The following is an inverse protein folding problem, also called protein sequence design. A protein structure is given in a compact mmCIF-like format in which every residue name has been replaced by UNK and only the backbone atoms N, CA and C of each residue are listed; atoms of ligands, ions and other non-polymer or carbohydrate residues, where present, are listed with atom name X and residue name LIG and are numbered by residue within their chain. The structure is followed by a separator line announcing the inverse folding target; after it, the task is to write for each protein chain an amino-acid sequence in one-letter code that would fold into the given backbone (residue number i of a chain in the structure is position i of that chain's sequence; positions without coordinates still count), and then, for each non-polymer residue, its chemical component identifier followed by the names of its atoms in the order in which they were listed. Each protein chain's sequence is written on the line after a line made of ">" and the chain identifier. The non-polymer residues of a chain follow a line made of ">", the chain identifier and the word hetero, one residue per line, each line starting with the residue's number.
data_IF_317189382677
#
_entry.id   IF_317189382677
#
_cell.length_a   1.000
_cell.length_b   1.000
_cell.length_c   1.000
_cell.angle_alpha   90.00
_cell.angle_beta   90.00
_cell.angle_gamma   90.00
#
_symmetry.space_group_name_H-M   'P 1'
#
loop_
_entity.id
_entity.type
_entity.pdbx_description
1 polymer ?
#
# COMPACT_ATOMS: atom_id res chain seq x y z
N UNK A 1 20.51 2.84 11.68
CA UNK A 1 19.67 4.20 11.69
C UNK A 1 18.65 3.80 11.14
N UNK A 2 17.36 4.28 11.09
CA UNK A 2 16.12 4.46 10.20
C UNK A 2 16.33 6.05 9.62
N UNK A 3 16.22 5.71 7.88
CA UNK A 3 16.51 6.85 7.47
C UNK A 3 15.14 6.91 6.90
N UNK A 4 14.61 8.70 7.05
CA UNK A 4 12.95 8.57 6.54
C UNK A 4 13.40 9.36 5.53
N UNK A 5 12.28 9.01 4.49
CA UNK A 5 11.89 9.82 3.21
C UNK A 5 10.51 10.60 3.26
N UNK A 6 11.22 11.81 2.80
CA UNK A 6 9.84 12.81 2.62
C UNK A 6 9.81 12.79 1.26
N UNK A 7 8.32 12.83 1.16
CA UNK A 7 8.12 12.87 -0.60
C UNK A 7 6.77 14.16 -0.35
N UNK A 8 6.71 14.96 -1.12
CA UNK A 8 5.40 15.61 -1.37
C UNK A 8 4.69 15.98 -2.76
N UNK A 9 3.23 15.83 -2.74
CA UNK A 9 2.35 15.34 -3.98
C UNK A 9 1.33 16.84 -4.01
N UNK A 10 1.12 17.42 -4.91
CA UNK A 10 0.50 18.61 -5.57
C UNK A 10 -0.85 18.88 -4.39
N UNK A 11 -1.54 17.31 -4.38
CA UNK A 11 -2.65 17.43 -4.07
C UNK A 11 -3.51 16.21 -3.54
N UNK A 12 -4.12 16.21 -3.09
CA UNK A 12 -4.71 14.51 -2.47
C UNK A 12 -4.96 13.10 -3.28
N UNK A 13 -5.07 13.62 -4.61
CA UNK A 13 -5.40 12.48 -5.68
C UNK A 13 -4.06 12.38 -6.02
N UNK A 14 -3.15 13.09 -6.41
CA UNK A 14 -1.57 12.58 -6.93
C UNK A 14 -1.17 12.26 -5.66
N UNK A 15 -0.92 12.69 -4.20
CA UNK A 15 -0.63 11.83 -3.32
C UNK A 15 -1.45 10.52 -2.79
N UNK A 16 -2.53 9.92 -3.45
CA UNK A 16 -3.01 8.76 -3.21
C UNK A 16 -3.11 8.08 -4.54
N UNK A 17 -2.18 8.17 -5.69
CA UNK A 17 -1.82 7.74 -6.69
C UNK A 17 -0.26 7.39 -6.29
N UNK A 18 0.57 8.42 -6.06
CA UNK A 18 1.48 7.83 -5.77
C UNK A 18 1.55 6.82 -4.75
N UNK A 19 1.23 6.88 -3.82
CA UNK A 19 0.86 6.01 -2.29
C UNK A 19 1.05 4.05 -3.21
N UNK A 20 -0.31 5.00 -4.21
CA UNK A 20 -0.58 3.58 -4.90
C UNK A 20 0.28 2.51 -5.42
N UNK A 21 1.39 3.55 -6.50
CA UNK A 21 2.29 3.06 -7.52
C UNK A 21 3.49 2.61 -6.51
N UNK A 22 3.45 3.03 -5.25
CA UNK A 22 4.55 3.01 -4.34
C UNK A 22 3.89 1.35 -3.76
N UNK A 23 2.97 1.24 -3.26
CA UNK A 23 2.70 0.04 -2.73
C UNK A 23 2.69 -0.93 -3.69
N UNK A 24 2.52 -0.97 -4.72
CA UNK A 24 2.39 -2.06 -6.10
C UNK A 24 3.56 -2.16 -5.79
N UNK A 25 4.27 -1.06 -6.72
CA UNK A 25 6.10 -1.28 -6.76
C UNK A 25 6.54 -2.43 -5.49
N UNK A 26 6.50 -2.11 -4.78
CA UNK A 26 6.76 -3.02 -3.09
C UNK A 26 6.39 -4.52 -2.82
N UNK A 27 5.10 -4.36 -3.38
CA UNK A 27 4.68 -6.25 -3.45
C UNK A 27 5.04 -6.69 -4.47
N UNK A 28 5.14 -6.18 -6.02
CA UNK A 28 6.14 -6.79 -7.02
C UNK A 28 7.49 -7.06 -6.72
N UNK A 29 8.25 -6.07 -6.46
CA UNK A 29 9.48 -6.60 -5.60
C UNK A 29 9.51 -7.62 -4.64
N UNK A 30 8.78 -7.66 -3.99
CA UNK A 30 8.64 -8.65 -2.63
C UNK A 30 8.41 -9.93 -3.35
N UNK A 31 7.40 -9.93 -4.34
CA UNK A 31 7.02 -11.36 -5.03
C UNK A 31 7.60 -12.07 -6.33
N UNK A 32 9.14 -11.31 -6.29
CA UNK A 32 10.29 -11.22 -7.56
C UNK A 32 10.93 -12.27 -6.25
N UNK A 33 11.25 -12.08 -4.84
CA UNK A 33 12.40 -12.37 -4.56
C UNK A 33 11.64 -13.71 -2.85
N UNK A 34 10.36 -13.68 -2.95
CA UNK A 34 9.69 -14.63 -1.91
C UNK A 34 8.00 -14.95 -2.74
N UNK A 35 7.83 -16.37 -2.50
CA UNK A 35 6.59 -16.54 -2.70
C UNK A 35 5.28 -15.67 -2.14
N UNK A 36 5.54 -15.54 -1.02
CA UNK A 36 4.54 -14.51 -0.12
C UNK A 36 5.12 -13.12 -0.14
N UNK A 37 3.89 -12.13 -0.28
CA UNK A 37 3.73 -10.70 -0.20
C UNK A 37 3.37 -10.46 1.78
N UNK A 38 3.13 -9.62 2.54
CA UNK A 38 2.82 -9.43 3.88
C UNK A 38 2.48 -7.84 3.83
N UNK A 39 1.47 -7.51 4.15
CA UNK A 39 1.40 -5.87 3.98
C UNK A 39 0.17 -5.51 5.31
N UNK A 40 0.46 -4.66 5.83
CA UNK A 40 -0.71 -4.20 6.74
C UNK A 40 -0.88 -3.06 6.87
N UNK A 41 -1.99 -2.62 6.23
CA UNK A 41 -2.97 -1.54 6.00
C UNK A 41 -3.46 -0.56 7.40
N UNK A 42 -3.22 0.55 7.05
CA UNK A 42 -4.07 1.52 7.73
C UNK A 42 -5.64 2.33 7.43
N UNK A 43 -6.18 2.16 8.89
CA UNK A 43 -7.42 3.06 8.86
C UNK A 43 -7.56 4.82 7.66
N UNK A 44 -8.58 5.13 7.77
CA UNK A 44 -9.13 6.48 7.31
C UNK A 44 -9.20 7.03 5.83
N UNK A 45 -9.37 8.12 5.70
CA UNK A 45 -9.95 8.53 4.35
C UNK A 45 -8.99 8.49 3.87
N UNK A 46 -7.68 8.95 4.43
CA UNK A 46 -6.43 9.26 3.50
C UNK A 46 -6.15 7.94 2.63
N UNK A 47 -5.43 6.77 3.68
CA UNK A 47 -5.12 5.85 3.18
C UNK A 47 -6.27 5.08 1.79
N UNK A 48 -7.85 5.20 2.41
CA UNK A 48 -8.90 4.59 1.95
C UNK A 48 -8.60 4.96 0.16
N UNK A 49 -8.42 6.47 0.01
CA UNK A 49 -8.50 6.65 -1.88
C UNK A 49 -7.18 5.86 -2.46
N UNK A 50 -6.28 5.94 -1.59
CA UNK A 50 -4.70 4.60 -2.51
C UNK A 50 -5.53 3.31 -2.56
N UNK A 51 -5.83 3.28 -1.32
CA UNK A 51 -6.35 1.36 -1.81
C UNK A 51 -6.95 1.44 -2.98
N UNK A 52 -8.00 1.86 -2.77
CA UNK A 52 -9.17 2.28 -4.05
C UNK A 52 -8.39 2.04 -5.41
N UNK A 53 -7.17 2.73 -5.76
CA UNK A 53 -6.41 2.62 -6.72
C UNK A 53 -5.85 1.31 -6.94
N UNK A 54 -4.72 0.81 -5.87
CA UNK A 54 -4.24 -0.21 -5.57
C UNK A 54 -5.08 -1.19 -6.14
N UNK A 55 -6.16 -1.66 -6.09
CA UNK A 55 -6.90 -2.55 -6.10
C UNK A 55 -7.59 -2.81 -7.73
N UNK A 56 -6.92 -2.07 -8.32
CA UNK A 56 -7.19 -1.92 -9.93
C UNK A 56 -6.22 -2.23 -10.32
N UNK A 57 -4.90 -1.92 -9.38
CA UNK A 57 -3.58 -2.84 -10.28
C UNK A 57 -4.12 -4.36 -10.24
N UNK A 58 -2.59 -4.70 -11.47
CA UNK A 58 -2.70 -6.15 -12.04
C UNK A 58 -1.75 -6.76 -10.95
N UNK A 59 -1.92 -7.35 -9.66
CA UNK A 59 -1.32 -7.64 -8.78
C UNK A 59 -1.43 -8.77 -8.71
N UNK A 60 -0.85 -10.35 -8.14
CA UNK A 60 -1.07 -11.27 -8.07
C UNK A 60 -1.78 -11.75 -6.42
N UNK A 61 -2.64 -11.43 -6.57
CA UNK A 61 -3.59 -11.26 -4.76
C UNK A 61 -3.26 -12.40 -3.85
N UNK A 62 -3.51 -13.52 -4.89
CA UNK A 62 -3.05 -14.47 -4.27
C UNK A 62 -2.13 -14.80 -3.37
N UNK A 63 -1.03 -14.42 -3.86
CA UNK A 63 0.22 -14.04 -2.89
C UNK A 63 0.54 -13.12 -2.19
N UNK A 64 -0.92 -12.25 -2.00
CA UNK A 64 -0.67 -10.91 -0.72
C UNK A 64 -1.65 -11.55 0.13
N UNK A 65 -0.36 -11.57 1.42
CA UNK A 65 -1.31 -11.48 2.80
C UNK A 65 -1.66 -9.98 3.12
N UNK A 66 -2.76 -9.54 3.71
CA UNK A 66 -3.59 -8.56 4.23
C UNK A 66 -3.54 -8.74 5.59
N UNK A 67 -3.40 -7.89 6.40
CA UNK A 67 -3.26 -7.75 8.01
C UNK A 67 -3.89 -5.70 8.09
N UNK A 68 -4.18 -6.00 8.94
CA UNK A 68 -4.36 -4.50 9.77
C UNK A 68 -3.90 -4.09 10.54
N UNK A 69 -3.04 -3.08 10.83
CA UNK A 69 -2.64 -2.04 11.75
C UNK A 69 -3.14 -1.94 13.01
N UNK A 70 -4.19 -1.98 13.00
CA UNK A 70 -5.33 -1.17 13.85
C UNK A 70 -6.82 -1.92 13.58
N UNK A 71 -7.47 -2.10 14.52
CA UNK A 71 -8.97 -2.10 14.03
C UNK A 71 -9.95 -1.53 15.42
N UNK A 72 -11.30 -1.53 15.24
CA UNK A 72 -11.84 -0.38 16.67
C UNK A 72 -12.81 -2.16 16.78
N UNK A 73 -12.91 -2.23 18.08
CA UNK A 73 -13.88 -3.30 19.07
C UNK A 73 -14.80 -2.18 18.74
N UNK A 74 -15.75 -2.63 17.96
CA UNK A 74 -17.35 -2.49 18.00
C UNK A 74 -18.18 -3.33 18.69
#
# INVERSE_FOLDING_TARGET
>A
MTNYRIERASDSESLARRASETIATQISLVLDQRDRCQIALSGGSTPAKAYTLLGQERLPWDRVDVLLGDERWV
#
